data_IF_908359499586
#
_entry.id   IF_908359499586
#
_cell.length_a   1.000
_cell.length_b   1.000
_cell.length_c   1.000
_cell.angle_alpha   90.00
_cell.angle_beta   90.00
_cell.angle_gamma   90.00
#
_symmetry.space_group_name_H-M   'P 1'
#
loop_
_entity.id
_entity.type
_entity.pdbx_description
1 polymer ?
#
# COMPACT_ATOMS: atom_id res chain seq x y z
N UNK A 1 9.57 -16.52 29.07
CA UNK A 1 8.19 -16.51 29.06
C UNK A 1 8.07 -16.05 27.75
N UNK A 2 7.12 -16.88 27.01
CA UNK A 2 6.60 -16.50 25.67
C UNK A 2 5.61 -15.57 25.41
N UNK A 3 5.63 -14.14 25.16
CA UNK A 3 4.90 -12.95 25.15
C UNK A 3 3.67 -12.98 24.57
N UNK A 4 2.41 -12.77 25.38
CA UNK A 4 1.48 -13.65 24.37
C UNK A 4 1.10 -12.72 23.63
N UNK A 5 1.11 -12.22 21.86
CA UNK A 5 0.65 -11.40 21.29
C UNK A 5 -0.50 -10.41 21.43
N UNK A 6 -0.19 -9.37 21.53
CA UNK A 6 -1.86 -8.59 21.82
C UNK A 6 -2.68 -8.83 21.48
N UNK A 7 -4.32 -8.44 21.91
CA UNK A 7 -5.43 -8.84 21.16
C UNK A 7 -5.30 -8.53 20.01
N UNK A 8 -5.30 -7.08 19.72
CA UNK A 8 -5.58 -6.28 18.80
C UNK A 8 -4.85 -6.91 17.24
N UNK A 9 -3.48 -7.25 17.55
CA UNK A 9 -2.75 -8.25 16.44
C UNK A 9 -3.58 -9.65 16.41
N UNK A 10 -3.64 -10.21 17.07
CA UNK A 10 -4.34 -11.97 17.75
C UNK A 10 -5.02 -11.83 16.47
N UNK A 11 -6.18 -10.48 16.35
CA UNK A 11 -7.70 -10.48 15.73
C UNK A 11 -7.43 -9.69 14.58
N UNK A 12 -6.35 -9.48 13.94
CA UNK A 12 -6.07 -8.35 13.07
C UNK A 12 -6.49 -7.22 13.07
N UNK A 13 -6.98 -7.11 14.26
CA UNK A 13 -7.48 -5.53 14.36
C UNK A 13 -6.62 -4.72 15.05
N UNK A 14 -5.73 -3.77 14.33
CA UNK A 14 -4.70 -3.16 15.42
C UNK A 14 -5.08 -1.95 15.92
N UNK A 15 -6.66 -1.37 15.66
CA UNK A 15 -6.90 -0.46 16.42
C UNK A 15 -8.48 -0.53 17.48
N UNK A 16 -8.25 -1.92 18.30
CA UNK A 16 -9.28 -2.49 18.57
C UNK A 16 -10.69 -2.36 18.55
N UNK A 17 -10.95 -2.10 17.43
CA UNK A 17 -12.66 -1.71 17.05
C UNK A 17 -13.67 -2.15 17.91
N UNK A 18 -14.13 -1.92 18.29
CA UNK A 18 -15.36 -2.87 19.39
C UNK A 18 -16.59 -3.34 18.01
N UNK A 19 -16.99 -4.49 18.45
CA UNK A 19 -18.24 -5.21 17.50
C UNK A 19 -19.54 -3.59 17.42
N UNK A 20 -19.62 -4.06 16.19
CA UNK A 20 -20.94 -3.13 15.97
C UNK A 20 -22.14 -3.66 14.64
N UNK A 21 -22.68 -3.18 14.45
CA UNK A 21 -23.54 -3.08 13.27
C UNK A 21 -23.28 -2.84 11.94
N UNK A 22 -21.90 -2.04 11.96
CA UNK A 22 -20.87 -1.39 10.60
C UNK A 22 -20.40 -2.76 9.71
N UNK A 23 -20.89 -2.60 8.37
CA UNK A 23 -20.68 -3.65 7.65
C UNK A 23 -19.50 -3.52 7.08
N UNK A 24 -17.89 -4.02 8.45
CA UNK A 24 -16.83 -3.90 7.63
C UNK A 24 -16.27 -4.58 6.62
N UNK A 25 -15.67 -4.32 5.62
CA UNK A 25 -14.87 -5.09 4.68
C UNK A 25 -13.53 -6.01 5.46
N UNK A 26 -13.70 -6.88 4.94
CA UNK A 26 -13.00 -7.65 5.28
C UNK A 26 -12.93 -8.41 6.57
N UNK A 27 -14.02 -8.58 7.37
CA UNK A 27 -14.13 -9.39 8.50
C UNK A 27 -14.21 -10.61 8.42
N UNK A 28 -13.60 -11.38 9.06
CA UNK A 28 -13.28 -12.60 9.47
C UNK A 28 -14.83 -13.57 9.62
N UNK A 29 -15.45 -14.55 8.80
CA UNK A 29 -16.23 -15.26 8.95
C UNK A 29 -16.53 -15.75 10.09
N UNK A 30 -15.86 -15.92 11.11
CA UNK A 30 -15.68 -16.57 12.07
C UNK A 30 -15.49 -15.50 13.02
N UNK A 31 -16.28 -14.63 13.90
CA UNK A 31 -15.67 -13.51 14.81
C UNK A 31 -15.71 -14.20 16.56
N UNK A 32 -14.39 -14.59 16.29
CA UNK A 32 -14.03 -15.53 17.68
C UNK A 32 -13.88 -14.26 18.82
N UNK A 33 -13.29 -13.00 18.67
CA UNK A 33 -13.42 -12.45 20.06
C UNK A 33 -14.85 -11.96 20.75
N UNK A 34 -15.07 -11.50 21.96
CA UNK A 34 -16.58 -11.56 22.32
C UNK A 34 -16.96 -9.59 21.76
N UNK A 35 -15.85 -9.23 21.62
CA UNK A 35 -16.31 -7.60 22.10
C UNK A 35 -15.52 -6.90 21.13
N UNK A 36 -14.76 -7.30 20.46
CA UNK A 36 -13.90 -6.87 19.23
C UNK A 36 -14.09 -7.41 18.04
N UNK A 37 -14.41 -6.62 16.93
CA UNK A 37 -13.90 -7.26 15.53
C UNK A 37 -12.94 -8.16 15.01
N UNK A 38 -13.02 -9.36 14.29
CA UNK A 38 -12.05 -9.75 13.99
C UNK A 38 -11.74 -9.06 12.22
N UNK A 39 -10.50 -9.04 11.87
CA UNK A 39 -10.61 -8.80 10.42
C UNK A 39 -9.73 -10.40 9.61
N UNK A 40 -10.13 -10.61 8.42
CA UNK A 40 -9.67 -11.62 7.21
C UNK A 40 -8.00 -11.27 7.52
N UNK A 41 -7.31 -10.00 7.62
CA UNK A 41 -5.97 -9.67 7.96
C UNK A 41 -5.86 -8.40 7.94
N UNK A 42 -4.41 -8.00 8.68
CA UNK A 42 -4.35 -6.96 9.69
C UNK A 42 -5.09 -5.67 8.40
N UNK A 43 -4.25 -5.77 7.41
CA UNK A 43 -4.61 -4.73 6.33
C UNK A 43 -5.80 -4.07 6.49
N UNK A 44 -7.13 -5.59 6.66
CA UNK A 44 -8.63 -4.74 6.54
C UNK A 44 -9.32 -3.88 7.78
N UNK A 45 -8.20 -4.44 9.19
CA UNK A 45 -8.34 -3.89 10.36
C UNK A 45 -7.89 -2.29 10.84
N UNK A 46 -7.07 -2.41 10.18
CA UNK A 46 -6.12 -0.78 9.55
C UNK A 46 -6.55 0.06 8.63
N UNK A 47 -7.00 -0.32 7.79
CA UNK A 47 -8.36 0.05 6.79
C UNK A 47 -9.67 0.73 7.27
N UNK A 48 -10.21 -0.24 8.37
CA UNK A 48 -11.16 0.06 9.03
C UNK A 48 -10.87 1.20 10.17
N UNK A 49 -9.64 1.32 10.94
CA UNK A 49 -9.15 2.28 11.68
C UNK A 49 -9.28 3.51 11.01
N UNK A 50 -8.47 3.42 9.66
CA UNK A 50 -8.22 4.61 8.70
C UNK A 50 -10.01 5.53 8.44
N UNK A 51 -10.71 4.60 8.03
CA UNK A 51 -11.94 4.99 7.52
C UNK A 51 -12.78 5.74 8.73
N UNK A 52 -12.73 5.16 10.17
CA UNK A 52 -13.03 5.72 11.01
C UNK A 52 -12.67 6.82 11.16
N UNK A 53 -11.21 7.73 11.72
CA UNK A 53 -10.77 8.40 11.32
C UNK A 53 -11.33 9.66 10.12
N UNK A 54 -11.16 8.88 8.96
CA UNK A 54 -11.93 10.03 8.26
C UNK A 54 -13.25 10.27 8.27
N UNK A 55 -13.70 9.10 9.07
CA UNK A 55 -15.09 9.43 9.20
C UNK A 55 -15.47 10.72 10.45
N UNK A 56 -14.73 10.67 11.27
CA UNK A 56 -14.33 11.45 12.33
C UNK A 56 -14.32 12.93 11.58
N UNK A 57 -13.49 13.13 10.75
CA UNK A 57 -13.66 14.68 10.48
C UNK A 57 -14.85 14.82 9.52
N UNK A 58 -15.19 14.06 8.27
CA UNK A 58 -16.38 14.17 7.12
C UNK A 58 -17.39 14.47 8.40
N UNK A 59 -18.02 13.66 8.93
CA UNK A 59 -19.25 13.41 10.14
C UNK A 59 -19.07 14.79 10.31
N UNK A 60 -18.33 14.81 11.78
CA UNK A 60 -18.28 15.42 12.64
C UNK A 60 -17.46 16.81 13.22
N UNK A 61 -16.81 16.58 11.96
CA UNK A 61 -15.64 17.75 11.95
C UNK A 61 -14.30 17.73 12.68
N UNK A 62 -14.20 16.45 13.31
CA UNK A 62 -12.97 16.58 14.11
C UNK A 62 -12.11 15.99 13.44
N UNK A 63 -10.94 17.19 13.53
CA UNK A 63 -9.86 17.10 12.72
C UNK A 63 -8.45 17.13 13.56
N UNK A 64 -8.43 17.52 14.88
CA UNK A 64 -7.64 17.69 15.51
C UNK A 64 -7.09 16.28 16.67
N UNK A 65 -5.71 15.99 16.79
CA UNK A 65 -5.24 14.74 17.81
C UNK A 65 -6.37 14.63 18.74
N UNK A 66 -6.23 15.75 19.69
CA UNK A 66 -6.82 15.85 20.58
C UNK A 66 -8.36 15.62 20.71
N UNK A 67 -9.36 16.35 19.55
CA UNK A 67 -10.40 15.77 18.94
C UNK A 67 -10.64 14.00 18.31
N UNK A 68 -9.48 13.82 18.22
CA UNK A 68 -9.62 12.55 17.68
C UNK A 68 -9.50 11.65 18.98
N UNK A 69 -8.73 11.74 19.36
CA UNK A 69 -8.48 10.50 20.91
C UNK A 69 -9.40 11.10 22.07
N UNK A 70 -9.78 11.80 22.05
CA UNK A 70 -10.99 11.83 23.13
C UNK A 70 -12.24 11.10 22.28
N UNK A 71 -11.97 11.24 21.37
CA UNK A 71 -13.63 10.52 20.68
C UNK A 71 -13.29 8.70 20.44
N UNK A 72 -12.08 8.56 20.17
CA UNK A 72 -11.46 7.37 19.83
C UNK A 72 -11.76 6.63 21.31
N UNK A 73 -11.05 7.03 22.84
CA UNK A 73 -10.63 6.31 23.79
C UNK A 73 -11.71 7.85 24.83
N UNK A 74 -12.53 7.40 25.19
CA UNK A 74 -13.23 8.50 26.42
C UNK A 74 -12.53 8.18 27.47
N UNK A 75 -12.79 9.46 28.59
CA UNK A 75 -12.04 9.36 30.00
C UNK A 75 -12.40 7.81 31.11
N UNK A 76 -14.03 7.52 30.81
CA UNK A 76 -14.19 6.78 31.62
C UNK A 76 -13.23 5.64 32.00
N UNK A 77 -12.44 5.04 31.07
CA UNK A 77 -11.46 3.95 31.33
C UNK A 77 -10.43 4.10 30.94
N UNK A 78 -9.90 5.57 30.35
CA UNK A 78 -8.48 5.66 29.73
C UNK A 78 -8.00 7.00 29.86
N UNK A 79 -6.51 6.68 30.05
CA UNK A 79 -6.05 8.09 30.58
C UNK A 79 -5.98 8.75 29.31
N UNK A 80 -6.80 9.29 28.55
CA UNK A 80 -7.20 9.96 27.22
C UNK A 80 -5.84 11.12 27.31
N UNK A 81 -5.46 12.22 28.32
CA UNK A 81 -4.45 12.75 28.60
C UNK A 81 -2.99 12.10 28.12
N UNK A 82 -2.62 11.27 28.47
CA UNK A 82 -1.55 10.13 28.21
C UNK A 82 -1.62 9.65 27.19
N UNK A 83 -2.72 9.21 26.23
CA UNK A 83 -2.93 8.98 24.81
C UNK A 83 -2.53 10.12 24.33
N UNK A 84 -3.36 11.43 24.11
CA UNK A 84 -3.16 12.61 23.16
C UNK A 84 -1.19 13.03 23.57
N UNK A 85 -0.60 13.20 24.17
CA UNK A 85 1.01 13.39 24.84
C UNK A 85 1.54 12.29 23.90
N UNK A 86 1.24 10.80 23.95
CA UNK A 86 2.16 9.61 23.28
C UNK A 86 1.67 9.72 21.39
N UNK A 87 0.56 10.68 21.58
CA UNK A 87 0.16 10.47 19.80
C UNK A 87 1.25 11.75 19.00
N UNK A 88 1.10 12.90 20.07
CA UNK A 88 1.70 14.21 19.46
C UNK A 88 3.30 13.35 19.79
N UNK A 89 3.80 12.86 20.38
CA UNK A 89 5.38 12.71 20.74
C UNK A 89 5.71 11.57 19.09
N UNK A 90 4.49 10.88 18.86
CA UNK A 90 5.30 9.96 17.92
C UNK A 90 4.57 10.04 16.25
N UNK A 91 4.18 11.25 16.40
CA UNK A 91 3.55 11.66 15.38
C UNK A 91 4.61 13.27 14.75
N UNK A 92 4.58 14.18 16.26
CA UNK A 92 5.36 15.59 15.83
C UNK A 92 4.72 16.59 15.51
N UNK A 93 3.02 16.24 15.49
CA UNK A 93 1.62 17.12 15.59
C UNK A 93 1.46 17.49 16.77
N UNK A 94 0.73 18.38 16.73
CA UNK A 94 0.58 19.23 18.29
C UNK A 94 -0.68 18.38 18.28
N UNK A 95 -1.33 18.37 19.43
CA UNK A 95 -2.56 18.16 19.45
C UNK A 95 -3.84 18.93 19.12
N UNK A 96 -3.75 20.39 19.14
CA UNK A 96 -4.53 21.12 18.47
C UNK A 96 -4.62 21.67 17.50
N UNK A 97 -3.55 21.25 16.31
CA UNK A 97 -3.42 21.36 15.31
C UNK A 97 -4.39 20.80 14.33
N UNK A 98 -4.71 21.57 13.02
CA UNK A 98 -5.80 20.62 12.36
C UNK A 98 -5.18 20.45 11.19
N UNK A 99 -5.85 18.98 11.27
CA UNK A 99 -5.42 17.50 10.59
C UNK A 99 -6.33 17.89 9.11
N UNK A 100 -5.80 16.79 8.06
CA UNK A 100 -6.38 16.64 6.81
C UNK A 100 -6.35 15.08 6.77
N UNK A 101 -7.28 14.39 7.06
CA UNK A 101 -7.30 12.74 7.40
C UNK A 101 -7.40 12.34 5.56
N UNK A 102 -7.78 12.66 4.72
CA UNK A 102 -7.63 12.66 3.58
C UNK A 102 -6.27 12.49 2.97
N UNK A 103 -5.22 13.31 3.42
CA UNK A 103 -3.78 13.69 3.29
C UNK A 103 -3.26 12.49 3.57
N UNK A 104 -2.12 11.24 3.08
CA UNK A 104 -1.34 10.18 3.16
C UNK A 104 -0.68 10.93 4.35
N UNK A 105 0.41 11.66 4.28
CA UNK A 105 1.04 12.20 5.41
C UNK A 105 0.80 12.32 6.28
N UNK A 106 -0.56 12.72 7.04
CA UNK A 106 -1.09 13.40 7.86
C UNK A 106 -1.99 11.93 8.49
N UNK A 107 -2.31 11.11 8.06
CA UNK A 107 -3.16 9.96 8.10
C UNK A 107 -1.88 8.74 8.67
N UNK A 108 -1.22 8.40 7.86
CA UNK A 108 -0.13 7.65 8.23
C UNK A 108 0.22 7.74 9.76
N UNK A 109 1.26 8.82 9.67
CA UNK A 109 1.73 8.57 11.32
C UNK A 109 0.61 8.74 12.46
N UNK A 110 -0.50 9.20 12.22
CA UNK A 110 -1.44 8.81 13.00
C UNK A 110 -2.30 7.64 12.98
N UNK A 111 -2.15 6.65 12.63
CA UNK A 111 -2.37 5.40 12.60
C UNK A 111 -1.95 4.62 12.96
N UNK A 112 -0.35 4.53 12.68
CA UNK A 112 0.56 3.94 13.26
C UNK A 112 0.87 4.42 14.52
N UNK A 113 0.98 6.05 14.99
CA UNK A 113 0.96 6.01 16.41
C UNK A 113 -0.73 5.77 17.39
N UNK A 114 -1.82 5.27 17.20
CA UNK A 114 -2.85 4.55 17.55
C UNK A 114 -2.51 3.28 17.45
N UNK A 115 -2.05 2.63 16.64
CA UNK A 115 -1.55 1.29 16.62
C UNK A 115 -0.88 0.44 17.70
N UNK A 116 0.46 1.72 17.57
CA UNK A 116 1.79 1.64 18.34
C UNK A 116 0.72 1.71 19.98
N UNK A 117 -0.21 2.89 20.72
CA UNK A 117 -0.67 2.63 21.91
C UNK A 117 -1.41 2.24 22.25
N UNK A 118 -2.27 1.13 21.39
CA UNK A 118 -3.21 -0.11 21.24
C UNK A 118 -2.81 -0.96 21.89
N UNK A 119 -1.44 -1.81 21.10
CA UNK A 119 -1.33 -2.61 20.93
C UNK A 119 0.55 -2.76 21.97
N UNK A 120 1.06 -1.39 22.34
CA UNK A 120 2.52 -1.40 22.83
C UNK A 120 3.45 -1.74 21.82
N UNK A 121 3.23 -1.74 20.66
CA UNK A 121 3.72 -1.78 19.51
C UNK A 121 2.92 -2.33 18.15
N UNK A 122 4.11 -1.67 16.72
CA UNK A 122 3.37 -1.47 16.01
C UNK A 122 4.42 -2.20 15.24
N UNK A 123 3.61 -3.59 14.47
CA UNK A 123 4.77 -4.25 13.84
C UNK A 123 4.59 -4.79 12.34
N UNK A 124 3.68 -3.72 11.58
CA UNK A 124 3.50 -3.85 10.68
C UNK A 124 4.51 -2.82 9.53
N UNK A 125 4.70 -3.76 8.25
CA UNK A 125 5.35 -3.20 7.47
C UNK A 125 4.82 -1.51 6.82
N UNK A 126 5.49 -0.70 6.14
CA UNK A 126 5.43 0.60 5.90
C UNK A 126 4.33 0.33 4.41
N UNK A 127 4.38 -0.72 3.90
CA UNK A 127 4.16 -1.32 2.28
C UNK A 127 2.90 -1.68 3.21
N UNK A 128 2.47 -2.89 4.16
CA UNK A 128 1.39 -2.94 4.55
C UNK A 128 0.20 -1.79 5.05
N UNK A 129 0.25 -0.84 5.76
CA UNK A 129 -0.16 0.24 6.12
C UNK A 129 -0.11 1.32 4.94
N UNK A 130 0.24 0.82 3.97
CA UNK A 130 0.29 2.35 2.68
C UNK A 130 -0.70 1.46 1.98
N UNK A 131 -1.02 0.11 1.82
CA UNK A 131 -1.69 -0.74 1.20
C UNK A 131 -3.20 -0.74 2.32
N UNK A 132 -3.60 -0.55 3.15
CA UNK A 132 -4.10 -0.88 4.20
C UNK A 132 -5.02 1.21 3.65
N UNK A 133 -4.09 1.98 4.12
CA UNK A 133 -4.31 3.40 3.62
C UNK A 133 -4.95 3.85 2.17
N UNK A 134 -4.38 2.86 1.43
CA UNK A 134 -4.88 3.04 -0.58
C UNK A 134 -6.48 2.69 -0.28
N UNK A 135 -6.82 1.30 0.25
CA UNK A 135 -8.39 0.53 0.47
C UNK A 135 -8.77 1.79 1.16
N UNK A 136 -8.85 2.74 2.24
CA UNK A 136 -9.35 3.43 2.56
C UNK A 136 -9.69 4.71 1.73
N UNK A 137 -8.90 4.79 0.50
CA UNK A 137 -9.18 5.78 -0.34
C UNK A 137 -7.74 7.14 -0.09
N UNK A 138 -7.43 6.42 0.43
CA UNK A 138 -6.22 7.57 0.92
C UNK A 138 -4.85 7.28 0.26
N UNK A 139 -4.51 7.56 -1.01
CA UNK A 139 -3.20 7.65 -1.48
C UNK A 139 -2.28 8.37 -1.04
N UNK A 140 -0.80 7.72 -1.30
CA UNK A 140 0.48 8.75 -1.65
C UNK A 140 0.71 9.65 -2.31
N UNK A 141 1.23 10.45 -2.34
CA UNK A 141 1.35 11.39 -3.21
C UNK A 141 2.56 11.14 -4.03
N UNK A 142 1.97 10.67 -5.56
CA UNK A 142 2.79 10.38 -6.01
C UNK A 142 4.41 11.37 -6.50
N UNK A 143 4.94 10.89 -6.48
CA UNK A 143 6.48 11.57 -6.62
C UNK A 143 6.24 11.46 -8.27
N UNK A 144 7.20 12.66 -8.49
CA UNK A 144 7.17 13.25 -10.32
C UNK A 144 7.96 12.04 -11.05
N UNK A 145 7.46 11.21 -11.66
CA UNK A 145 7.77 9.77 -12.39
C UNK A 145 9.45 10.48 -13.18
N UNK A 146 8.77 11.71 -13.40
CA UNK A 146 9.90 12.43 -13.96
C UNK A 146 11.64 12.20 -13.61
N UNK A 147 11.38 12.52 -12.31
CA UNK A 147 12.24 12.52 -11.11
C UNK A 147 13.00 11.44 -10.72
N UNK A 148 12.63 10.38 -11.15
CA UNK A 148 13.03 8.83 -11.15
C UNK A 148 14.39 8.54 -11.94
N UNK A 149 15.45 8.32 -11.01
CA UNK A 149 16.39 7.53 -12.29
C UNK A 149 16.35 6.83 -13.06
N UNK A 150 15.26 5.59 -12.87
CA UNK A 150 14.83 4.99 -14.06
C UNK A 150 14.57 5.57 -15.04
N UNK A 151 13.60 6.59 -14.87
CA UNK A 151 13.06 7.27 -16.08
C UNK A 151 13.50 8.07 -16.71
N UNK A 152 15.07 8.68 -15.63
CA UNK A 152 15.86 9.41 -16.20
C UNK A 152 16.28 8.51 -17.36
N UNK A 153 17.69 7.56 -16.85
CA UNK A 153 17.95 6.95 -17.63
C UNK A 153 17.23 6.07 -18.64
N UNK A 154 16.02 5.82 -18.87
CA UNK A 154 15.14 5.33 -20.13
C UNK A 154 15.08 6.15 -20.93
N UNK A 155 14.92 7.94 -20.70
CA UNK A 155 14.81 9.32 -21.61
C UNK A 155 16.57 8.92 -21.82
N UNK A 156 17.47 8.93 -21.05
CA UNK A 156 18.72 9.38 -21.60
C UNK A 156 19.39 7.89 -22.27
N UNK A 157 18.92 7.03 -22.44
CA UNK A 157 18.88 5.71 -23.04
C UNK A 157 18.14 6.59 -24.76
N UNK A 158 16.88 6.86 -24.41
CA UNK A 158 16.45 7.42 -25.97
C UNK A 158 16.90 7.97 -26.29
N UNK A 159 17.38 9.40 -25.47
CA UNK A 159 18.26 10.48 -26.24
C UNK A 159 19.77 10.23 -26.40
N UNK A 160 19.98 9.02 -26.23
CA UNK A 160 21.53 8.41 -26.50
C UNK A 160 21.65 7.99 -27.95
N UNK A 161 20.54 7.25 -28.23
CA UNK A 161 20.01 7.31 -29.62
C UNK A 161 20.00 8.24 -30.47
N UNK A 162 19.53 9.41 -30.36
CA UNK A 162 19.57 10.60 -30.87
C UNK A 162 20.48 11.71 -30.92
N UNK A 163 21.58 11.39 -30.97
CA UNK A 163 23.08 12.35 -31.04
C UNK A 163 22.05 13.49 -30.67
N UNK A 164 23.73 14.45 -30.07
CA UNK A 164 23.82 15.64 -29.22
C UNK A 164 23.10 16.96 -29.87
N UNK A 165 22.55 17.08 -31.39
CA UNK A 165 22.18 17.88 -31.93
C UNK A 165 20.91 17.94 -31.61
N UNK A 166 19.68 17.25 -31.36
CA UNK A 166 18.53 16.91 -30.94
C UNK A 166 17.62 17.69 -29.59
N UNK A 167 18.59 18.01 -29.30
CA UNK A 167 17.90 18.30 -27.92
C UNK A 167 16.58 19.40 -27.85
N UNK A 168 16.48 20.23 -29.01
CA UNK A 168 15.78 21.53 -29.31
C UNK A 168 14.17 20.37 -30.03
N UNK A 169 14.02 19.44 -30.43
CA UNK A 169 12.79 18.65 -31.15
C UNK A 169 11.95 18.43 -30.74
N UNK A 170 12.58 17.65 -29.15
CA UNK A 170 11.33 16.26 -28.62
C UNK A 170 10.15 16.85 -28.07
N UNK A 171 10.62 18.39 -27.42
CA UNK A 171 9.45 19.06 -26.39
C UNK A 171 8.33 19.31 -27.59
N UNK A 172 8.00 19.46 -28.58
CA UNK A 172 7.67 19.58 -29.67
C UNK A 172 6.39 18.33 -30.72
N UNK A 173 7.11 17.15 -30.61
CA UNK A 173 7.30 16.03 -31.46
C UNK A 173 6.67 14.92 -30.90
N UNK A 174 5.54 15.30 -29.70
CA UNK A 174 4.85 13.88 -29.05
C UNK A 174 3.67 13.31 -29.69
N UNK A 175 3.37 13.96 -31.10
CA UNK A 175 2.37 13.12 -31.77
C UNK A 175 3.32 12.20 -32.72
N UNK A 176 4.34 12.48 -34.14
CA UNK A 176 4.31 11.63 -34.47
C UNK A 176 5.25 10.19 -33.85
N UNK A 177 5.15 10.60 -32.40
CA UNK A 177 5.78 9.38 -31.54
C UNK A 177 5.11 8.27 -31.60
N UNK A 178 4.06 8.91 -31.21
CA UNK A 178 2.87 7.53 -30.99
C UNK A 178 1.82 6.99 -32.37
N UNK A 179 2.10 8.06 -33.43
CA UNK A 179 1.75 7.22 -34.83
C UNK A 179 2.88 6.62 -35.34
N UNK A 180 4.41 6.60 -34.77
CA UNK A 180 5.25 5.91 -35.09
C UNK A 180 5.26 4.17 -34.53
N UNK A 181 4.49 4.21 -33.32
CA UNK A 181 4.25 3.24 -32.25
C UNK A 181 3.17 2.12 -32.91
N UNK A 182 2.45 3.20 -33.30
CA UNK A 182 0.96 2.08 -33.86
C UNK A 182 1.50 1.55 -35.12
N UNK A 183 2.46 2.07 -35.96
CA UNK A 183 2.64 1.29 -37.43
C UNK A 183 4.00 0.32 -36.81
N UNK A 184 4.45 0.08 -36.06
CA UNK A 184 5.34 -0.78 -35.67
C UNK A 184 4.18 -2.02 -34.37
N UNK A 185 3.46 -1.25 -34.22
CA UNK A 185 2.35 -2.24 -33.18
C UNK A 185 1.82 -3.55 -34.02
N UNK A 186 1.60 -3.78 -35.00
CA UNK A 186 1.71 -4.76 -36.04
C UNK A 186 2.67 -5.74 -35.24
N UNK A 187 3.64 -5.11 -35.93
CA UNK A 187 5.23 -6.12 -35.88
C UNK A 187 5.28 -6.64 -34.17
N UNK A 188 5.46 -5.68 -33.47
CA UNK A 188 5.43 -6.15 -31.94
C UNK A 188 4.48 -7.18 -31.20
N UNK A 189 3.47 -7.46 -32.10
CA UNK A 189 2.71 -8.63 -31.97
C UNK A 189 2.60 -10.10 -32.30
N UNK A 190 3.25 -9.72 -33.69
CA UNK A 190 3.87 -10.91 -34.46
C UNK A 190 4.95 -11.37 -33.83
N UNK A 191 6.20 -10.79 -33.20
CA UNK A 191 7.01 -10.67 -32.11
C UNK A 191 6.95 -11.33 -31.12
N UNK A 192 5.70 -10.91 -30.34
CA UNK A 192 5.53 -11.51 -29.05
C UNK A 192 5.03 -13.10 -29.03
N UNK A 193 4.50 -13.62 -30.53
CA UNK A 193 4.19 -15.10 -30.67
C UNK A 193 5.33 -15.57 -31.36
N UNK A 194 6.07 -14.72 -32.14
CA UNK A 194 7.48 -15.66 -32.75
C UNK A 194 8.52 -16.03 -31.08
N UNK A 195 8.19 -14.97 -30.18
CA UNK A 195 9.25 -15.45 -29.16
C UNK A 195 8.78 -16.36 -27.93
N UNK A 196 7.08 -16.43 -28.35
CA UNK A 196 6.74 -17.26 -27.34
C UNK A 196 7.01 -18.65 -28.14
N UNK A 197 6.60 -18.93 -29.89
CA UNK A 197 7.25 -19.82 -30.25
C UNK A 197 8.39 -20.64 -29.97
N UNK A 198 9.51 -19.76 -30.07
CA UNK A 198 10.80 -19.64 -29.85
C UNK A 198 11.12 -20.48 -28.57
N UNK A 199 10.43 -20.22 -27.22
CA UNK A 199 10.52 -20.39 -25.65
C UNK A 199 9.81 -21.70 -25.67
N UNK A 200 8.58 -21.88 -26.38
CA UNK A 200 7.75 -23.49 -26.23
C UNK A 200 8.49 -24.17 -27.18
N UNK A 201 9.17 -24.16 -28.11
CA UNK A 201 10.26 -25.48 -28.87
C UNK A 201 11.34 -25.26 -28.20
N UNK A 202 11.90 -24.90 -27.27
CA UNK A 202 13.38 -24.65 -26.33
C UNK A 202 13.03 -25.54 -25.45
N UNK A 203 11.71 -25.24 -24.58
CA UNK A 203 11.15 -26.35 -23.63
C UNK A 203 10.61 -27.46 -24.01
N UNK A 204 10.51 -27.87 -25.79
CA UNK A 204 10.02 -29.33 -26.02
C UNK A 204 11.38 -30.02 -26.29
N UNK A 205 12.44 -29.08 -26.69
CA UNK A 205 13.82 -29.83 -27.07
C UNK A 205 14.11 -30.33 -25.71
N UNK A 206 14.25 -29.27 -24.26
CA UNK A 206 14.46 -29.74 -22.86
C UNK A 206 13.73 -30.75 -22.24
N UNK A 207 12.14 -31.08 -22.74
CA UNK A 207 11.35 -32.08 -22.09
C UNK A 207 11.98 -33.65 -23.07
N UNK A 208 12.21 -33.52 -24.16
CA UNK A 208 12.54 -34.22 -24.94
C UNK A 208 13.93 -35.20 -24.58
N UNK A 209 15.13 -34.39 -24.49
CA UNK A 209 15.64 -34.50 -24.37
C UNK A 209 16.10 -35.25 -22.78
N UNK A 210 15.21 -35.06 -21.89
CA UNK A 210 15.40 -35.20 -20.37
C UNK A 210 14.61 -36.50 -20.63
N UNK A 211 13.77 -37.01 -21.27
CA UNK A 211 12.65 -38.22 -21.31
C UNK A 211 14.05 -39.24 -22.15
N UNK A 212 14.55 -38.86 -23.63
CA UNK A 212 15.63 -39.85 -24.28
C UNK A 212 16.94 -40.14 -23.18
N UNK A 213 17.69 -39.05 -22.26
CA UNK A 213 18.02 -39.51 -21.22
C UNK A 213 18.13 -40.40 -20.09
N UNK A 214 16.31 -40.48 -20.07
CA UNK A 214 15.81 -41.65 -18.83
C UNK A 214 15.87 -42.88 -19.97
N UNK A 215 15.34 -42.86 -21.29
CA UNK A 215 15.83 -44.41 -21.90
C UNK A 215 17.17 -44.88 -22.06
N UNK A 216 17.96 -43.74 -22.21
CA UNK A 216 19.31 -44.40 -22.70
C UNK A 216 20.05 -44.77 -20.93
N UNK A 217 19.17 -44.54 -19.83
CA UNK A 217 20.05 -45.20 -18.69
C UNK A 217 20.87 -44.25 -17.96
N UNK A 218 20.90 -43.08 -18.61
CA UNK A 218 21.97 -41.97 -18.07
C UNK A 218 21.33 -41.69 -16.85
N UNK A 219 21.78 -41.46 -16.09
CA UNK A 219 21.79 -41.34 -14.48
C UNK A 219 22.57 -41.57 -13.32
#
# INVERSE_FOLDING_TARGET
>A
MATTQPRGIRNHNPGNIRKSKDPWQGLAERQTDAAFFVFKSATYGIRALARTLITYQDKYGICTIRGIINRWAPKRENNTAAYIVSVEQETGIAAGEKLDLHRFDQLKPLVEAIIFHENGQQPYTDTEITKALVLAGVEPKQGNLQTSRTVKAGQVATMGTVGAGAIEAVQETLEPATTALLEIAPYLDAAKWILLGVTLTGIAVMLWARIDDRRKGLR
#
